data_IF_137401421638
#
_entry.id   IF_137401421638
#
_cell.length_a   1.000
_cell.length_b   1.000
_cell.length_c   1.000
_cell.angle_alpha   90.00
_cell.angle_beta   90.00
_cell.angle_gamma   90.00
#
_symmetry.space_group_name_H-M   'P 1'
#
loop_
_entity.id
_entity.type
_entity.pdbx_description
1 polymer ?
#
# COMPACT_ATOMS: atom_id res chain seq x y z
N UNK A 1 22.33 62.56 24.57
CA UNK A 1 23.07 61.29 23.88
C UNK A 1 21.94 60.45 23.96
N UNK A 2 21.54 59.60 23.09
CA UNK A 2 20.66 58.85 22.52
C UNK A 2 21.40 57.83 22.13
N UNK A 3 21.21 56.26 23.56
CA UNK A 3 22.11 54.93 22.86
C UNK A 3 21.26 54.18 22.02
N UNK A 4 21.69 54.08 20.93
CA UNK A 4 20.94 52.94 20.04
C UNK A 4 21.92 51.87 20.26
N UNK A 5 20.74 51.41 20.98
CA UNK A 5 21.30 49.79 20.75
C UNK A 5 20.57 49.15 19.22
N UNK A 6 21.93 48.44 18.45
CA UNK A 6 22.00 47.79 17.27
C UNK A 6 21.83 46.58 17.93
N UNK A 7 20.50 45.64 17.28
CA UNK A 7 20.03 44.48 18.05
C UNK A 7 20.63 43.75 17.15
N UNK A 8 21.59 42.84 16.76
CA UNK A 8 22.24 42.05 15.69
C UNK A 8 20.89 40.31 15.58
N UNK A 9 20.12 39.94 14.96
CA UNK A 9 19.33 39.96 14.42
C UNK A 9 20.43 38.20 13.72
N UNK A 10 20.55 37.08 14.56
CA UNK A 10 21.18 36.13 14.45
C UNK A 10 20.27 35.20 13.40
N UNK A 11 19.85 35.48 11.86
CA UNK A 11 19.38 34.36 11.24
C UNK A 11 19.58 33.55 10.92
N UNK A 12 19.46 32.21 12.36
CA UNK A 12 19.51 30.48 11.45
C UNK A 12 18.92 29.76 10.86
N UNK A 13 19.38 30.11 9.42
CA UNK A 13 18.60 29.34 8.69
C UNK A 13 18.28 27.58 8.41
N UNK A 14 17.43 27.21 9.17
CA UNK A 14 17.15 26.15 9.43
C UNK A 14 16.98 25.36 7.80
N UNK A 15 17.88 24.96 7.29
CA UNK A 15 17.42 23.83 6.25
C UNK A 15 16.90 22.45 6.66
N UNK A 16 15.49 22.49 6.58
CA UNK A 16 14.71 20.90 6.33
C UNK A 16 14.82 20.43 5.29
N UNK A 17 16.03 19.63 5.53
CA UNK A 17 15.47 18.09 4.66
C UNK A 17 14.70 17.75 4.69
N UNK A 18 13.55 17.85 4.39
CA UNK A 18 12.18 17.02 3.88
C UNK A 18 12.71 15.55 2.71
N UNK A 19 13.02 14.78 3.33
CA UNK A 19 13.31 13.66 2.85
C UNK A 19 12.13 13.38 2.23
N UNK A 20 12.06 13.28 0.85
CA UNK A 20 10.74 13.22 0.26
C UNK A 20 10.21 11.21 0.33
N UNK A 21 9.41 10.95 1.11
CA UNK A 21 8.63 9.34 1.35
C UNK A 21 8.57 8.95 0.00
N UNK A 22 9.44 8.63 -0.90
CA UNK A 22 9.20 7.56 -2.19
C UNK A 22 8.54 6.53 -1.96
N UNK A 23 7.05 6.63 -2.29
CA UNK A 23 6.11 5.98 -2.29
C UNK A 23 6.29 4.72 -3.22
N UNK A 24 6.90 4.14 -3.17
CA UNK A 24 6.98 2.79 -3.96
C UNK A 24 5.47 2.43 -5.19
N UNK A 25 6.12 2.45 -6.46
CA UNK A 25 4.90 1.80 -7.51
C UNK A 25 4.82 0.43 -7.98
N UNK A 26 3.80 -0.25 -7.57
CA UNK A 26 4.33 -1.79 -8.02
C UNK A 26 3.00 -1.90 -9.00
N UNK A 27 3.34 -2.80 -10.05
CA UNK A 27 2.55 -3.84 -10.46
C UNK A 27 1.81 -4.73 -10.31
N UNK A 28 0.36 -4.85 -9.84
CA UNK A 28 -0.15 -6.28 -9.63
C UNK A 28 -0.62 -7.71 -10.56
N UNK A 29 0.29 -8.76 -10.18
CA UNK A 29 0.10 -9.35 -11.31
C UNK A 29 0.35 -10.71 -10.34
N UNK A 30 -0.67 -11.86 -10.73
CA UNK A 30 -0.47 -13.30 -9.81
C UNK A 30 0.47 -14.40 -11.19
N UNK A 31 0.74 -15.00 -11.60
CA UNK A 31 1.52 -15.89 -12.71
C UNK A 31 0.18 -16.76 -12.77
N UNK A 32 -0.30 -16.82 -14.10
CA UNK A 32 -1.30 -17.89 -14.22
C UNK A 32 -2.82 -17.55 -14.12
N UNK A 33 -2.67 -16.27 -13.45
CA UNK A 33 -3.93 -16.06 -12.86
C UNK A 33 -5.11 -14.93 -13.94
N UNK A 34 -6.27 -15.10 -13.43
CA UNK A 34 -6.93 -13.80 -14.33
C UNK A 34 -7.51 -12.63 -13.70
N UNK A 35 -6.98 -12.81 -12.12
CA UNK A 35 -7.43 -11.97 -11.19
C UNK A 35 -6.03 -11.60 -10.02
N UNK A 36 -6.27 -10.57 -9.36
CA UNK A 36 -5.17 -10.42 -8.40
C UNK A 36 -6.25 -9.87 -7.24
N UNK A 37 -6.12 -10.90 -6.09
CA UNK A 37 -7.02 -10.32 -4.97
C UNK A 37 -6.22 -9.59 -4.05
N UNK A 38 -6.67 -8.32 -3.74
CA UNK A 38 -6.10 -7.46 -2.52
C UNK A 38 -7.04 -8.13 -1.34
N UNK A 39 -6.45 -8.99 -0.59
CA UNK A 39 -7.13 -8.95 0.88
C UNK A 39 -6.94 -7.96 2.19
N UNK A 40 -8.63 -8.20 2.82
CA UNK A 40 -8.15 -6.90 3.85
C UNK A 40 -7.20 -6.94 4.90
N UNK A 41 -6.21 -7.91 5.14
CA UNK A 41 -5.09 -7.59 6.00
C UNK A 41 -4.45 -9.18 5.92
N UNK A 42 -3.43 -9.63 6.64
CA UNK A 42 -3.03 -10.81 6.60
C UNK A 42 -3.13 -12.07 7.02
N UNK A 43 -4.46 -11.64 8.11
CA UNK A 43 -5.13 -12.91 9.02
C UNK A 43 -6.15 -13.11 7.50
N UNK A 44 -6.95 -12.50 7.12
CA UNK A 44 -7.56 -12.79 5.74
C UNK A 44 -7.09 -13.39 4.58
N UNK A 45 -5.83 -12.91 4.25
CA UNK A 45 -5.50 -13.61 3.08
C UNK A 45 -4.85 -15.15 3.65
N UNK A 46 -4.41 -15.63 5.29
CA UNK A 46 -4.30 -16.70 5.42
C UNK A 46 -5.43 -17.38 5.26
N UNK A 47 -6.72 -16.87 6.01
CA UNK A 47 -7.82 -17.66 6.00
C UNK A 47 -8.58 -18.03 4.62
N UNK A 48 -8.56 -17.40 3.66
CA UNK A 48 -8.80 -17.31 2.34
C UNK A 48 -8.22 -18.09 1.93
N UNK A 49 -6.80 -18.49 1.89
CA UNK A 49 -6.15 -19.58 0.92
C UNK A 49 -6.21 -20.76 1.78
N UNK A 50 -6.73 -21.08 2.69
CA UNK A 50 -7.11 -22.48 3.25
C UNK A 50 -9.02 -22.47 2.70
N UNK A 51 -9.45 -21.66 2.58
CA UNK A 51 -10.86 -21.56 2.17
C UNK A 51 -11.00 -21.69 1.18
N UNK A 52 -10.03 -21.25 -0.22
CA UNK A 52 -10.08 -21.80 -1.59
C UNK A 52 -9.92 -22.81 -1.71
N UNK A 53 -9.54 -23.81 -1.13
CA UNK A 53 -9.82 -25.06 -1.66
C UNK A 53 -10.29 -25.78 -1.46
N UNK A 54 -11.55 -25.43 -0.61
CA UNK A 54 -12.93 -25.96 0.14
C UNK A 54 -13.84 -26.01 -0.99
N UNK A 55 -14.82 -26.52 -1.37
CA UNK A 55 -15.68 -26.77 -2.42
C UNK A 55 -16.81 -25.53 -2.15
N UNK A 56 -16.78 -24.77 -2.73
CA UNK A 56 -17.62 -23.21 -2.47
C UNK A 56 -16.69 -22.19 -2.30
N UNK A 57 -15.19 -22.79 -2.20
CA UNK A 57 -14.30 -21.81 -1.24
C UNK A 57 -14.20 -20.35 -2.12
N UNK A 58 -14.95 -19.76 -3.35
CA UNK A 58 -15.07 -18.26 -3.60
C UNK A 58 -16.13 -18.12 -3.14
N UNK A 59 -16.85 -18.21 -2.62
CA UNK A 59 -18.35 -17.45 -2.11
C UNK A 59 -17.75 -17.42 -0.71
N UNK A 60 -16.76 -18.45 0.07
CA UNK A 60 -16.06 -18.46 1.54
C UNK A 60 -15.24 -17.38 1.22
N UNK A 61 -14.48 -17.22 0.27
CA UNK A 61 -13.06 -15.90 0.96
C UNK A 61 -14.59 -14.45 0.75
N UNK A 62 -15.30 -14.58 0.25
CA UNK A 62 -15.39 -12.93 -0.27
C UNK A 62 -15.94 -11.65 1.17
N UNK A 63 -15.76 -12.29 2.12
CA UNK A 63 -15.61 -11.47 3.40
C UNK A 63 -14.05 -11.33 3.67
N UNK A 64 -13.09 -11.53 3.23
CA UNK A 64 -11.86 -11.61 3.44
C UNK A 64 -11.26 -10.57 2.63
N UNK A 65 -11.85 -10.84 1.24
CA UNK A 65 -11.49 -9.68 0.28
C UNK A 65 -11.42 -8.24 0.33
N UNK A 66 -11.13 -7.56 -0.22
CA UNK A 66 -10.84 -5.98 -0.32
C UNK A 66 -11.20 -5.05 -1.21
N UNK A 67 -11.06 -5.75 -2.48
CA UNK A 67 -11.08 -5.94 -4.20
C UNK A 67 -10.60 -6.76 -5.11
N UNK A 68 -10.62 -6.92 -5.92
CA UNK A 68 -10.66 -7.97 -7.20
C UNK A 68 -9.76 -7.45 -8.26
N UNK A 69 -8.79 -7.42 -8.61
CA UNK A 69 -7.81 -6.92 -9.71
C UNK A 69 -7.88 -7.46 -10.61
N UNK A 70 -8.34 -6.43 -11.95
CA UNK A 70 -6.84 -7.11 -13.00
C UNK A 70 -5.44 -7.69 -13.00
N UNK A 71 -4.87 -8.56 -13.97
CA UNK A 71 -3.80 -8.60 -13.85
C UNK A 71 -3.11 -7.43 -14.34
N UNK A 72 -1.43 -6.66 -14.06
CA UNK A 72 -0.97 -5.39 -14.76
C UNK A 72 -1.84 -3.81 -13.99
N UNK A 73 -2.53 -4.10 -12.95
CA UNK A 73 -3.25 -2.96 -12.36
C UNK A 73 -2.13 -2.57 -11.54
N UNK A 74 -1.78 -1.10 -11.13
CA UNK A 74 -0.82 -0.34 -10.47
C UNK A 74 -1.12 -0.41 -9.17
N UNK A 75 -0.75 -0.26 -8.25
CA UNK A 75 -0.64 0.19 -6.66
C UNK A 75 0.69 0.51 -6.58
N UNK A 76 0.37 1.15 -5.01
CA UNK A 76 1.53 2.03 -4.21
C UNK A 76 1.64 1.21 -3.22
N UNK A 77 3.04 0.82 -2.49
CA UNK A 77 3.34 0.07 -1.58
C UNK A 77 3.05 1.28 -0.62
N UNK A 78 2.05 0.87 0.58
CA UNK A 78 2.00 1.78 1.72
C UNK A 78 2.77 1.42 3.21
N UNK A 79 3.25 0.03 3.25
CA UNK A 79 3.86 -0.20 3.69
C UNK A 79 4.63 -1.78 3.19
N UNK A 80 5.74 -1.83 3.90
CA UNK A 80 6.33 -2.95 3.38
C UNK A 80 6.96 -3.57 4.34
N UNK A 81 6.09 -3.79 5.84
CA UNK A 81 6.39 -4.58 6.78
C UNK A 81 5.91 -5.84 6.79
N UNK A 82 7.04 -6.88 6.66
CA UNK A 82 6.39 -8.49 7.22
C UNK A 82 6.43 -8.97 6.17
N UNK A 83 5.72 -10.18 5.90
CA UNK A 83 5.43 -10.89 4.66
C UNK A 83 4.25 -10.61 3.61
N UNK A 84 3.68 -9.93 3.64
CA UNK A 84 2.09 -9.40 2.75
C UNK A 84 2.87 -7.67 2.80
N UNK A 85 2.61 -7.24 1.55
CA UNK A 85 2.57 -5.64 1.55
C UNK A 85 1.52 -5.04 1.20
N UNK A 86 1.53 -4.31 2.31
CA UNK A 86 0.35 -2.98 1.86
C UNK A 86 0.07 -2.49 0.77
N UNK A 87 -1.02 -2.33 0.00
CA UNK A 87 -0.99 -1.32 -0.85
C UNK A 87 -2.33 -0.39 -1.43
N UNK A 88 -2.47 0.02 -1.81
CA UNK A 88 -3.60 1.20 -1.98
C UNK A 88 -3.36 0.71 -4.29
N UNK A 89 -4.89 0.21 -4.52
CA UNK A 89 -4.97 0.61 -5.50
C UNK A 89 -4.66 2.12 -6.52
N UNK A 90 -4.21 2.23 -7.52
CA UNK A 90 -3.97 3.28 -8.22
C UNK A 90 -4.96 3.44 -8.93
N UNK A 91 -4.96 2.76 -10.11
CA UNK A 91 -5.86 2.82 -11.27
C UNK A 91 -7.06 1.93 -11.36
N UNK A 92 -7.85 2.04 -12.09
CA UNK A 92 -8.76 1.04 -12.78
C UNK A 92 -10.38 1.61 -11.49
N UNK A 93 -11.31 1.05 -11.82
CA UNK A 93 -12.80 0.65 -10.90
C UNK A 93 -12.29 0.40 -9.67
N UNK A 94 -11.10 0.03 -9.19
CA UNK A 94 -11.13 -0.52 -7.33
C UNK A 94 -10.07 0.57 -7.31
N UNK A 95 -9.38 1.79 -7.71
CA UNK A 95 -8.86 2.83 -7.38
C UNK A 95 -9.12 3.41 -6.03
N UNK A 96 -8.16 3.31 -5.06
CA UNK A 96 -8.34 3.52 -3.71
C UNK A 96 -8.69 2.48 -2.92
N UNK A 97 -8.88 1.32 -3.49
CA UNK A 97 -9.24 0.09 -2.64
C UNK A 97 -7.67 -0.10 -1.73
N UNK A 98 -7.61 -0.36 -0.56
CA UNK A 98 -6.54 -0.92 0.31
C UNK A 98 -6.71 -2.71 0.68
N UNK A 99 -5.23 -2.40 1.27
CA UNK A 99 -4.98 -4.08 1.69
C UNK A 99 -3.78 -4.27 1.67
N UNK A 100 -3.50 -6.05 1.78
CA UNK A 100 -2.50 -6.47 1.50
C UNK A 100 -2.16 -7.89 0.11
N UNK A 101 -1.17 -7.75 -0.46
CA UNK A 101 -0.85 -8.36 -1.18
C UNK A 101 0.33 -9.89 -0.71
N UNK A 102 0.05 -10.88 -1.09
CA UNK A 102 1.51 -11.52 -1.43
C UNK A 102 2.59 -11.58 -1.81
N UNK A 103 3.75 -11.53 -1.50
CA UNK A 103 5.10 -11.24 -2.54
C UNK A 103 5.06 -11.91 -3.96
N UNK A 104 4.35 -12.96 -4.55
CA UNK A 104 3.86 -13.64 -5.54
C UNK A 104 2.66 -12.61 -6.55
N UNK A 105 2.28 -11.78 -5.81
CA UNK A 105 1.22 -11.23 -6.73
C UNK A 105 1.63 -9.80 -7.10
N UNK A 106 3.23 -9.57 -7.09
CA UNK A 106 3.42 -8.24 -7.65
C UNK A 106 4.76 -8.75 -8.61
#
# INVERSE_FOLDING_TARGET
>A
MKIVRALKFTAIVSLLFTQAALAQSVTLNRPGESWVIVWQNGSASRQGNVLMNEPGGIDLIMPFVACVVKPGTRAIITSDTGYFKWVVVADGDYRGCRGVVSPGDI
#
